data_IF_821758022176
#
_entry.id   IF_821758022176
#
_cell.length_a   1.000
_cell.length_b   1.000
_cell.length_c   1.000
_cell.angle_alpha   90.00
_cell.angle_beta   90.00
_cell.angle_gamma   90.00
#
_symmetry.space_group_name_H-M   'P 1'
#
loop_
_entity.id
_entity.type
_entity.pdbx_description
1 polymer ?
#
# COMPACT_ATOMS: atom_id res chain seq x y z
N UNK A 1 -18.06 39.33 -50.83
CA UNK A 1 -17.24 38.74 -50.11
C UNK A 1 -18.15 37.32 -49.33
N UNK A 2 -17.91 36.16 -49.71
CA UNK A 2 -18.71 35.13 -49.87
C UNK A 2 -18.78 34.82 -48.22
N UNK A 3 -19.92 34.93 -47.67
CA UNK A 3 -20.03 34.43 -46.30
C UNK A 3 -19.64 33.26 -45.59
N UNK A 4 -18.48 32.70 -45.20
CA UNK A 4 -18.17 31.85 -44.41
C UNK A 4 -18.92 31.02 -43.87
N UNK A 5 -19.48 29.78 -43.85
CA UNK A 5 -20.89 28.89 -43.28
C UNK A 5 -20.20 28.43 -42.45
N UNK A 6 -20.01 29.02 -41.15
CA UNK A 6 -19.64 28.76 -40.00
C UNK A 6 -20.28 26.83 -39.29
N UNK A 7 -21.13 26.62 -40.28
CA UNK A 7 -21.66 25.34 -40.02
C UNK A 7 -20.72 24.03 -40.65
N UNK A 8 -20.14 24.52 -41.71
CA UNK A 8 -19.32 23.43 -42.21
C UNK A 8 -18.12 22.94 -41.66
N UNK A 9 -17.98 24.08 -40.33
CA UNK A 9 -16.48 23.45 -39.61
C UNK A 9 -17.50 23.44 -38.35
N UNK A 10 -18.22 23.71 -37.85
CA UNK A 10 -18.62 23.13 -36.55
C UNK A 10 -19.45 21.93 -36.41
N UNK A 11 -20.05 21.39 -37.41
CA UNK A 11 -20.42 19.95 -37.67
C UNK A 11 -19.60 18.64 -37.35
N UNK A 12 -19.03 18.94 -38.33
CA UNK A 12 -18.25 18.33 -38.04
C UNK A 12 -17.31 17.99 -37.08
N UNK A 13 -16.76 19.80 -36.36
CA UNK A 13 -15.78 19.38 -35.08
C UNK A 13 -16.66 18.78 -34.13
N UNK A 14 -17.82 18.96 -33.96
CA UNK A 14 -18.70 18.86 -32.78
C UNK A 14 -19.18 16.80 -33.37
N UNK A 15 -19.04 16.58 -34.33
CA UNK A 15 -18.83 15.08 -34.38
C UNK A 15 -17.59 14.37 -33.86
N UNK A 16 -16.25 15.04 -34.13
CA UNK A 16 -15.31 14.25 -33.81
C UNK A 16 -15.16 14.96 -32.25
N UNK A 17 -15.56 16.04 -31.94
CA UNK A 17 -16.10 16.00 -29.80
C UNK A 17 -16.43 14.80 -29.48
N UNK A 18 -17.81 14.58 -30.09
CA UNK A 18 -18.81 13.43 -29.70
C UNK A 18 -17.88 12.08 -30.14
N UNK A 19 -17.34 11.64 -30.97
CA UNK A 19 -16.50 10.27 -30.95
C UNK A 19 -15.36 10.40 -30.10
N UNK A 20 -14.76 11.11 -29.77
CA UNK A 20 -13.67 11.39 -28.68
C UNK A 20 -14.29 11.39 -26.96
N UNK A 21 -15.21 11.49 -27.16
CA UNK A 21 -15.84 11.72 -25.89
C UNK A 21 -16.32 10.25 -25.35
N UNK A 22 -17.44 9.58 -26.44
CA UNK A 22 -17.66 8.45 -26.61
C UNK A 22 -16.75 7.47 -27.00
N UNK A 23 -14.85 7.45 -27.23
CA UNK A 23 -14.08 6.67 -27.16
C UNK A 23 -13.80 6.61 -26.09
N UNK A 24 -13.60 7.74 -25.28
CA UNK A 24 -12.67 8.15 -24.00
C UNK A 24 -14.06 7.02 -22.83
N UNK A 25 -14.96 7.34 -22.95
CA UNK A 25 -15.79 6.94 -22.45
C UNK A 25 -15.91 5.22 -21.80
N UNK A 26 -16.43 4.81 -23.29
CA UNK A 26 -15.92 3.46 -23.59
C UNK A 26 -14.58 2.96 -22.63
N UNK A 27 -13.90 3.84 -23.31
CA UNK A 27 -12.11 3.23 -22.73
C UNK A 27 -11.68 3.19 -21.00
N UNK A 28 -12.21 4.34 -20.58
CA UNK A 28 -12.68 4.73 -19.33
C UNK A 28 -13.91 3.26 -18.71
N UNK A 29 -15.07 2.71 -19.25
CA UNK A 29 -15.55 1.54 -18.94
C UNK A 29 -14.81 0.80 -18.89
N UNK A 30 -14.26 -0.04 -19.71
CA UNK A 30 -13.37 -1.16 -20.01
C UNK A 30 -12.15 -1.30 -19.63
N UNK A 31 -11.75 -0.41 -19.20
CA UNK A 31 -10.58 0.08 -18.39
C UNK A 31 -10.52 -0.27 -16.40
N UNK A 32 -11.92 0.08 -16.39
CA UNK A 32 -12.69 -0.12 -15.09
C UNK A 32 -12.93 -1.76 -14.66
N UNK A 33 -13.72 -1.90 -15.59
CA UNK A 33 -14.02 -3.36 -15.66
C UNK A 33 -12.60 -4.80 -15.44
N UNK A 34 -11.63 -4.05 -16.41
CA UNK A 34 -10.17 -4.42 -16.39
C UNK A 34 -9.48 -5.02 -15.07
N UNK A 35 -9.67 -4.02 -14.69
CA UNK A 35 -8.74 -3.43 -13.45
C UNK A 35 -9.35 -4.21 -12.01
N UNK A 36 -10.13 -3.71 -12.24
CA UNK A 36 -11.49 -4.80 -11.00
C UNK A 36 -10.91 -6.50 -11.41
N UNK A 37 -11.40 -6.83 -12.50
CA UNK A 37 -10.68 -8.64 -12.56
C UNK A 37 -9.41 -8.72 -12.37
N UNK A 38 -8.87 -8.01 -12.73
CA UNK A 38 -7.34 -8.08 -12.32
C UNK A 38 -7.12 -8.12 -10.79
N UNK A 39 -7.40 -7.44 -10.15
CA UNK A 39 -7.44 -6.96 -8.78
C UNK A 39 -8.00 -8.29 -7.77
N UNK A 40 -9.35 -8.88 -7.92
CA UNK A 40 -9.96 -9.99 -7.64
C UNK A 40 -8.33 -11.28 -8.07
N UNK A 41 -8.30 -11.22 -8.87
CA UNK A 41 -6.95 -12.39 -9.49
C UNK A 41 -5.90 -12.37 -9.04
N UNK A 42 -5.18 -11.13 -8.73
CA UNK A 42 -3.89 -10.87 -7.66
C UNK A 42 -4.49 -10.81 -6.41
N UNK A 43 -5.60 -10.50 -5.83
CA UNK A 43 -5.77 -11.13 -4.18
C UNK A 43 -6.15 -12.61 -4.40
N UNK A 44 -6.39 -13.28 -5.32
CA UNK A 44 -7.00 -14.72 -5.47
C UNK A 44 -5.31 -15.66 -5.14
N UNK A 45 -4.13 -14.95 -6.17
CA UNK A 45 -2.99 -15.48 -6.23
C UNK A 45 -2.15 -15.25 -5.69
N UNK A 46 -2.11 -14.89 -4.14
CA UNK A 46 -1.47 -14.95 -2.82
C UNK A 46 -1.01 -15.87 -2.42
N UNK A 47 -0.10 -16.08 -1.91
CA UNK A 47 0.56 -17.14 -1.05
C UNK A 47 0.25 -16.76 0.45
N UNK A 48 -0.24 -17.27 1.59
CA UNK A 48 -0.47 -16.47 2.96
C UNK A 48 0.81 -17.49 3.66
N UNK A 49 1.51 -17.01 4.35
CA UNK A 49 2.91 -17.25 4.83
C UNK A 49 2.50 -17.05 6.42
N UNK A 50 2.47 -17.77 7.14
CA UNK A 50 2.89 -17.35 9.06
C UNK A 50 4.53 -17.00 9.00
N UNK A 51 4.35 -16.08 10.05
CA UNK A 51 5.70 -15.96 10.75
C UNK A 51 5.88 -15.55 11.82
N UNK A 52 6.75 -16.58 12.36
CA UNK A 52 7.04 -17.06 13.79
C UNK A 52 7.94 -16.25 13.96
N UNK A 53 8.86 -15.50 15.28
CA UNK A 53 10.00 -15.38 15.56
C UNK A 53 10.09 -16.24 16.98
N UNK A 54 11.31 -16.98 17.16
CA UNK A 54 12.33 -17.11 18.31
C UNK A 54 12.75 -16.04 19.20
N UNK A 55 12.34 -16.41 20.23
CA UNK A 55 12.27 -15.34 21.48
C UNK A 55 13.86 -15.52 21.87
N UNK A 56 15.15 -15.34 21.58
CA UNK A 56 16.00 -15.12 22.18
C UNK A 56 16.56 -14.59 23.66
N UNK A 57 16.41 -15.93 24.35
CA UNK A 57 16.25 -15.04 25.70
C UNK A 57 17.73 -14.75 26.01
N UNK A 58 17.53 -13.17 26.22
CA UNK A 58 18.99 -11.82 26.37
C UNK A 58 18.46 -12.63 28.43
N UNK A 59 20.33 -12.69 28.94
CA UNK A 59 19.66 -12.69 30.75
C UNK A 59 19.84 -10.97 30.95
N UNK A 60 18.38 -11.36 32.35
CA UNK A 60 17.78 -10.36 32.48
C UNK A 60 19.20 -9.44 33.32
N UNK A 61 19.88 -9.21 32.86
CA UNK A 61 20.26 -7.82 33.55
C UNK A 61 20.28 -6.16 32.82
N UNK A 62 19.58 -6.17 31.90
CA UNK A 62 20.12 -4.82 31.30
C UNK A 62 18.55 -4.22 30.91
N UNK A 63 17.86 -3.90 32.29
CA UNK A 63 16.68 -3.31 32.19
C UNK A 63 16.28 -1.28 31.18
N UNK A 64 17.25 -0.99 31.03
CA UNK A 64 17.36 0.25 29.91
C UNK A 64 17.59 -0.09 28.68
N UNK A 65 18.41 -1.10 28.63
CA UNK A 65 18.46 -1.25 26.92
C UNK A 65 17.11 -2.21 26.14
N UNK A 66 16.03 -2.71 27.04
CA UNK A 66 14.67 -2.66 26.22
C UNK A 66 13.81 -1.59 25.92
N UNK A 67 14.49 -0.19 26.21
CA UNK A 67 13.83 0.79 25.70
C UNK A 67 14.38 1.15 24.28
N UNK A 68 15.62 0.69 23.70
CA UNK A 68 16.08 1.04 22.30
C UNK A 68 15.87 -0.09 21.50
N UNK A 69 15.77 -1.54 22.13
CA UNK A 69 15.90 -2.83 21.39
C UNK A 69 14.55 -2.72 20.40
N UNK A 70 13.58 -2.23 20.39
CA UNK A 70 12.42 -2.22 19.68
C UNK A 70 12.94 -1.08 18.54
N UNK A 71 13.03 -0.38 19.14
CA UNK A 71 13.37 0.81 17.96
C UNK A 71 14.44 0.12 16.36
N UNK A 72 15.57 -0.66 17.08
CA UNK A 72 16.73 -1.26 16.65
C UNK A 72 16.07 -2.55 15.75
N UNK A 73 14.83 -3.54 16.50
CA UNK A 73 13.87 -4.31 15.42
C UNK A 73 12.95 -3.56 14.19
N UNK A 74 12.81 -2.17 14.80
CA UNK A 74 11.92 -1.58 13.64
C UNK A 74 13.01 -1.10 12.65
N UNK A 75 13.86 -0.32 13.08
CA UNK A 75 15.14 -0.24 11.77
C UNK A 75 15.31 -1.12 11.04
N UNK A 76 15.71 -2.51 11.42
CA UNK A 76 15.76 -3.73 10.25
C UNK A 76 14.52 -3.79 9.54
N UNK A 77 13.23 -3.68 10.27
CA UNK A 77 11.81 -3.60 9.23
C UNK A 77 12.37 -2.79 8.29
N UNK A 78 12.63 -1.35 8.37
CA UNK A 78 12.76 -0.56 7.60
C UNK A 78 13.54 -0.91 6.88
N UNK A 79 14.93 -1.69 6.66
CA UNK A 79 15.31 -1.98 5.64
C UNK A 79 14.69 -2.76 4.30
N UNK A 80 13.94 -3.81 5.11
CA UNK A 80 13.19 -5.38 4.81
C UNK A 80 12.34 -4.30 3.86
N UNK A 81 11.33 -3.44 4.44
CA UNK A 81 10.43 -2.69 3.67
C UNK A 81 11.11 -1.82 2.85
N UNK A 82 12.35 -1.46 2.65
CA UNK A 82 12.99 -0.76 1.79
C UNK A 82 13.38 -1.78 0.42
N UNK A 83 13.66 -2.75 0.46
CA UNK A 83 14.13 -3.97 -0.07
C UNK A 83 12.59 -4.24 -0.78
N UNK A 84 11.68 -5.18 -0.06
CA UNK A 84 10.45 -5.40 -0.56
C UNK A 84 9.67 -4.31 -2.02
N UNK A 85 10.14 -2.58 -1.26
CA UNK A 85 9.57 -1.59 -2.00
C UNK A 85 10.43 -1.80 -3.40
N UNK A 86 11.28 -2.43 -3.95
CA UNK A 86 12.20 -2.44 -5.10
C UNK A 86 11.59 -3.85 -6.05
N UNK A 87 10.71 -4.49 -5.25
CA UNK A 87 9.61 -5.74 -6.02
C UNK A 87 8.61 -4.89 -7.13
N UNK A 88 9.09 -4.80 -8.67
CA UNK A 88 8.36 -4.15 -9.23
C UNK A 88 8.23 -5.11 -10.28
N UNK A 89 7.27 -5.49 -11.15
CA UNK A 89 6.89 -6.21 -12.23
C UNK A 89 7.54 -4.90 -13.29
N UNK A 90 8.26 -6.30 -14.05
CA UNK A 90 8.73 -5.64 -15.49
C UNK A 90 8.08 -4.50 -16.05
N UNK A 91 8.55 -3.39 -16.91
CA UNK A 91 7.56 -2.34 -17.75
C UNK A 91 6.88 -3.37 -18.49
N UNK A 92 5.65 -3.24 -18.84
CA UNK A 92 4.99 -4.02 -19.57
C UNK A 92 3.52 -3.46 -19.60
N UNK A 93 2.64 -3.38 -20.81
CA UNK A 93 1.48 -2.79 -21.07
C UNK A 93 0.49 -3.55 -19.87
N UNK A 94 0.59 -4.74 -18.79
CA UNK A 94 0.25 -5.25 -18.13
C UNK A 94 0.45 -4.37 -16.76
N UNK A 95 1.14 -3.98 -16.56
CA UNK A 95 1.44 -2.71 -15.10
C UNK A 95 0.04 -1.44 -15.51
N UNK A 96 -0.20 -1.50 -16.85
CA UNK A 96 -0.99 -0.14 -16.67
C UNK A 96 -2.53 -0.89 -16.47
N UNK A 97 -2.82 -2.35 -17.13
CA UNK A 97 -3.99 -2.48 -16.40
C UNK A 97 -3.92 -3.02 -14.94
N UNK A 98 -2.91 -4.16 -14.71
CA UNK A 98 -2.84 -4.72 -13.55
C UNK A 98 -2.22 -4.25 -12.09
N UNK A 99 -1.93 -2.69 -12.44
CA UNK A 99 -0.89 -2.15 -11.56
C UNK A 99 -0.06 -2.90 -10.48
N UNK A 100 0.49 -1.88 -9.74
CA UNK A 100 1.88 -2.27 -8.55
C UNK A 100 1.48 -3.60 -7.69
N UNK A 101 2.70 -4.81 -7.75
CA UNK A 101 2.25 -5.90 -6.59
C UNK A 101 2.51 -5.13 -5.51
N UNK A 102 1.36 -5.86 -4.69
CA UNK A 102 1.57 -5.44 -3.02
C UNK A 102 1.52 -6.76 -2.41
N UNK A 103 2.39 -6.19 -1.22
CA UNK A 103 2.38 -7.73 0.11
C UNK A 103 1.50 -6.76 1.12
N UNK A 104 0.57 -7.84 1.68
CA UNK A 104 0.16 -7.88 3.19
C UNK A 104 0.84 -8.35 4.34
N UNK A 105 0.86 -7.34 5.70
CA UNK A 105 1.13 -7.72 7.09
C UNK A 105 -0.03 -8.10 7.61
N UNK A 106 -0.23 -8.92 8.65
CA UNK A 106 -1.56 -9.50 9.08
C UNK A 106 -1.60 -9.56 10.50
N UNK A 107 -1.30 -9.34 11.83
CA UNK A 107 -2.16 -9.41 12.47
C UNK A 107 -3.65 -10.13 13.02
N UNK A 108 -3.64 -11.16 13.53
CA UNK A 108 -5.04 -11.85 13.07
C UNK A 108 -5.23 -12.98 14.78
N UNK A 109 -6.38 -12.75 15.11
CA UNK A 109 -6.66 -13.71 16.45
C UNK A 109 -7.81 -14.33 15.28
N UNK A 110 -7.57 -15.85 14.45
CA UNK A 110 -8.21 -16.15 14.37
C UNK A 110 -10.19 -16.93 15.62
N UNK A 111 -11.13 -17.40 15.28
CA UNK A 111 -12.25 -17.38 15.38
C UNK A 111 -12.23 -19.07 16.16
N UNK A 112 -11.42 -19.73 16.09
CA UNK A 112 -10.87 -20.98 16.95
C UNK A 112 -9.74 -21.05 17.30
N UNK A 113 -8.88 -19.87 17.71
CA UNK A 113 -7.77 -19.98 18.17
C UNK A 113 -7.46 -19.15 19.45
N UNK A 114 -6.77 -19.24 20.31
CA UNK A 114 -6.52 -18.07 21.52
C UNK A 114 -5.43 -17.39 21.37
N UNK A 115 -4.74 -17.36 20.28
CA UNK A 115 -3.12 -16.88 19.71
C UNK A 115 -3.56 -15.92 19.16
N UNK A 116 -2.51 -15.17 18.92
CA UNK A 116 -2.52 -13.87 18.07
C UNK A 116 -1.27 -14.81 16.96
N UNK A 117 -1.85 -14.81 15.54
CA UNK A 117 -1.00 -14.94 14.28
C UNK A 117 -0.59 -13.67 13.70
N UNK A 118 0.48 -13.76 12.91
CA UNK A 118 1.21 -13.14 12.03
C UNK A 118 1.37 -13.31 10.67
N UNK A 119 0.70 -13.31 9.87
CA UNK A 119 0.77 -13.21 8.02
C UNK A 119 1.40 -12.55 7.73
N UNK A 120 2.23 -12.56 6.49
CA UNK A 120 2.75 -11.92 5.51
C UNK A 120 2.12 -12.62 4.08
N UNK A 121 1.08 -12.27 3.52
CA UNK A 121 0.82 -12.55 2.37
C UNK A 121 1.46 -11.81 0.92
N UNK A 122 1.82 -13.04 0.23
CA UNK A 122 2.94 -12.50 -0.66
C UNK A 122 2.11 -13.05 -2.66
N UNK A 123 2.75 -12.34 -3.08
CA UNK A 123 2.56 -12.50 -4.13
C UNK A 123 3.23 -14.30 -5.09
N UNK A 124 2.48 -15.19 -5.47
CA UNK A 124 3.18 -16.54 -5.56
C UNK A 124 4.89 -16.40 -6.52
N UNK A 125 4.93 -15.56 -6.84
CA UNK A 125 5.76 -14.73 -8.41
C UNK A 125 7.38 -14.65 -7.28
N UNK A 126 6.90 -13.47 -6.03
CA UNK A 126 8.25 -13.58 -5.46
C UNK A 126 8.45 -14.11 -3.97
N UNK A 127 7.55 -15.17 -3.78
CA UNK A 127 7.36 -15.72 -2.50
C UNK A 127 9.09 -15.91 -2.03
N UNK A 128 9.69 -16.93 -2.90
CA UNK A 128 10.70 -17.10 -2.63
C UNK A 128 12.20 -16.12 -1.99
N UNK A 129 12.03 -14.83 -3.46
CA UNK A 129 13.07 -14.01 -2.69
C UNK A 129 12.45 -12.96 -1.88
N UNK A 130 10.79 -13.29 -1.24
CA UNK A 130 10.71 -12.25 -0.22
C UNK A 130 10.98 -13.47 1.10
N UNK A 131 10.77 -14.50 1.13
CA UNK A 131 11.50 -15.59 2.07
C UNK A 131 12.80 -15.27 2.02
N UNK A 132 13.80 -15.18 1.71
CA UNK A 132 15.00 -15.07 1.41
C UNK A 132 15.40 -13.25 2.57
N UNK A 133 14.45 -12.54 1.59
CA UNK A 133 14.84 -11.09 2.61
C UNK A 133 14.39 -11.02 4.05
N UNK A 134 13.56 -12.05 4.25
CA UNK A 134 12.82 -12.11 5.95
C UNK A 134 13.94 -12.75 6.44
N UNK A 135 14.42 -13.57 5.91
CA UNK A 135 15.66 -14.14 6.76
C UNK A 135 17.13 -13.62 7.08
N UNK A 136 16.89 -12.81 6.07
CA UNK A 136 17.94 -12.32 5.57
C UNK A 136 18.20 -11.10 6.78
N UNK A 137 17.24 -10.51 7.33
CA UNK A 137 17.21 -9.43 8.13
C UNK A 137 16.54 -9.75 9.53
N UNK A 138 15.94 -11.18 9.52
CA UNK A 138 15.53 -11.77 10.85
C UNK A 138 15.64 -12.86 10.85
N UNK A 139 17.13 -13.56 10.83
CA UNK A 139 17.12 -14.89 11.08
C UNK A 139 16.99 -15.80 11.80
N UNK A 140 16.17 -15.72 13.11
CA UNK A 140 15.66 -15.88 14.30
C UNK A 140 14.20 -16.54 13.47
N UNK A 141 13.61 -15.74 12.46
CA UNK A 141 12.08 -15.98 11.92
C UNK A 141 12.18 -16.85 11.51
N UNK A 142 11.23 -17.77 11.76
CA UNK A 142 10.54 -19.14 10.82
C UNK A 142 9.27 -18.10 10.03
N UNK A 143 9.59 -18.60 8.74
CA UNK A 143 8.28 -18.14 7.75
C UNK A 143 8.24 -20.02 7.01
N UNK A 144 6.50 -19.84 7.16
CA UNK A 144 5.62 -21.23 6.66
C UNK A 144 4.64 -21.06 5.94
N UNK A 145 4.36 -21.59 4.79
CA UNK A 145 3.29 -21.18 3.98
C UNK A 145 2.55 -22.55 4.70
N UNK A 146 0.86 -21.93 5.10
CA UNK A 146 -0.18 -22.46 5.55
C UNK A 146 -1.62 -22.32 4.70
N UNK A 147 -2.38 -23.24 4.53
CA UNK A 147 -3.89 -22.48 4.08
C UNK A 147 -4.06 -21.87 4.51
N UNK A 148 -5.37 -20.88 3.89
CA UNK A 148 -6.25 -19.89 4.59
C UNK A 148 -6.72 -19.92 6.26
N UNK A 149 -6.45 -18.90 6.76
CA UNK A 149 -6.75 -18.48 8.31
C UNK A 149 -8.47 -18.13 7.84
N UNK A 150 -9.12 -18.32 8.71
CA UNK A 150 -10.62 -17.77 8.95
C UNK A 150 -10.91 -17.20 10.48
N UNK A 151 -11.31 -15.87 10.49
CA UNK A 151 -11.68 -14.92 11.78
C UNK A 151 -13.10 -14.98 11.84
N UNK A 152 -13.58 -15.53 11.14
CA UNK A 152 -15.31 -16.00 10.55
C UNK A 152 -16.32 -16.94 11.76
N UNK A 153 -16.99 -16.64 12.38
CA UNK A 153 -17.21 -17.84 12.91
C UNK A 153 -18.76 -17.79 12.58
N UNK A 154 -19.76 -19.03 12.71
CA UNK A 154 -21.00 -19.33 12.37
C UNK A 154 -22.25 -18.84 12.67
N UNK A 155 -22.64 -18.00 12.10
CA UNK A 155 -23.67 -17.33 13.11
C UNK A 155 -23.48 -15.52 13.21
N UNK A 156 -22.44 -15.23 13.17
CA UNK A 156 -21.76 -13.99 13.56
C UNK A 156 -22.11 -12.73 13.15
N UNK A 157 -21.62 -11.45 13.46
CA UNK A 157 -21.61 -10.67 12.58
C UNK A 157 -20.90 -9.87 12.47
N UNK A 158 -20.54 -9.51 11.15
CA UNK A 158 -19.27 -9.06 10.01
C UNK A 158 -19.47 -7.43 10.50
N UNK A 159 -18.29 -6.70 11.31
CA UNK A 159 -18.21 -5.21 10.95
C UNK A 159 -16.44 -4.98 10.69
N UNK A 160 -16.33 -4.07 9.83
CA UNK A 160 -15.33 -3.32 8.90
C UNK A 160 -14.64 -2.32 9.05
N UNK A 161 -13.71 -1.49 9.60
CA UNK A 161 -13.46 -0.06 9.15
C UNK A 161 -12.20 -0.10 8.55
N UNK A 162 -12.20 0.98 7.68
CA UNK A 162 -10.95 1.58 6.47
C UNK A 162 -10.70 2.75 7.31
N UNK A 163 -9.02 2.61 7.42
CA UNK A 163 -8.21 3.54 7.82
C UNK A 163 -7.59 4.47 6.52
N UNK A 164 -7.56 5.61 6.65
CA UNK A 164 -7.02 6.43 5.76
C UNK A 164 -6.59 7.56 6.09
N UNK A 165 -5.16 8.03 5.63
CA UNK A 165 -5.07 9.20 5.76
C UNK A 165 -5.75 10.82 5.99
N UNK A 166 -5.77 11.41 7.25
CA UNK A 166 -6.68 12.58 7.01
C UNK A 166 -5.79 13.79 6.14
N UNK A 167 -4.60 13.41 6.40
CA UNK A 167 -4.05 14.29 5.42
C UNK A 167 -2.91 13.82 4.36
N UNK A 168 -2.85 14.50 3.10
CA UNK A 168 -1.84 14.00 2.35
C UNK A 168 -0.60 13.43 2.79
N UNK A 169 0.03 12.32 1.90
CA UNK A 169 1.40 11.69 2.25
C UNK A 169 2.64 12.45 2.15
N UNK A 170 2.33 13.82 1.94
CA UNK A 170 3.59 14.92 2.41
C UNK A 170 3.87 15.31 3.07
N UNK A 171 3.10 14.86 4.20
CA UNK A 171 3.22 15.14 5.52
C UNK A 171 3.08 13.50 6.26
N UNK A 172 4.33 13.64 7.23
CA UNK A 172 5.03 12.63 7.78
C UNK A 172 3.44 12.07 8.69
N UNK A 173 3.45 11.02 8.98
CA UNK A 173 2.82 10.31 10.65
C UNK A 173 4.29 10.50 11.26
N UNK A 174 3.47 10.24 12.67
CA UNK A 174 4.22 10.14 13.92
C UNK A 174 5.45 8.79 13.76
N UNK A 175 6.80 9.16 13.53
CA UNK A 175 7.71 8.45 13.46
C UNK A 175 8.01 7.14 14.73
N UNK A 176 8.52 6.12 14.64
CA UNK A 176 8.89 5.08 15.80
C UNK A 176 10.12 6.18 16.55
N UNK A 177 10.66 6.82 16.05
CA UNK A 177 11.73 7.72 16.59
C UNK A 177 11.15 8.55 17.71
N UNK A 178 10.28 9.16 17.66
CA UNK A 178 9.44 10.46 18.56
C UNK A 178 8.14 9.30 19.07
N UNK A 179 8.34 7.94 19.27
CA UNK A 179 7.73 7.15 19.99
C UNK A 179 8.71 6.73 21.19
N UNK A 180 7.40 6.71 22.37
CA UNK A 180 8.46 5.95 23.74
C UNK A 180 7.61 5.02 24.03
N UNK A 181 6.95 4.33 23.64
CA UNK A 181 6.30 2.88 23.75
C UNK A 181 6.01 2.69 22.74
N UNK A 182 6.05 0.60 22.48
CA UNK A 182 5.94 0.16 21.22
C UNK A 182 4.33 0.62 21.15
N UNK A 183 3.49 0.50 20.22
CA UNK A 183 2.33 0.42 19.78
C UNK A 183 1.78 -0.75 19.30
N UNK A 184 2.34 -1.83 19.32
CA UNK A 184 2.00 -3.10 19.53
C UNK A 184 1.15 -3.99 20.60
N UNK A 185 1.96 -3.44 21.41
CA UNK A 185 1.45 -3.87 23.20
C UNK A 185 0.13 -3.46 23.14
N UNK A 186 -0.76 -1.92 22.55
CA UNK A 186 -1.97 -1.55 22.13
C UNK A 186 -2.94 -2.82 21.91
N UNK A 187 -2.50 -2.68 20.64
CA UNK A 187 -2.82 -3.45 19.47
C UNK A 187 -3.12 -5.52 19.98
N UNK A 188 -1.93 -5.65 20.22
CA UNK A 188 -2.07 -7.17 21.36
C UNK A 188 -2.89 -7.34 22.37
N UNK A 189 -3.07 -6.63 23.07
CA UNK A 189 -3.97 -6.05 24.81
C UNK A 189 -5.45 -6.08 23.93
N UNK A 190 -5.67 -6.10 23.27
CA UNK A 190 -7.23 -5.18 22.62
C UNK A 190 -7.93 -6.42 21.70
N UNK A 191 -6.87 -7.05 21.17
CA UNK A 191 -7.16 -8.56 20.40
C UNK A 191 -7.03 -9.77 21.49
N UNK A 192 -6.60 -9.73 22.67
CA UNK A 192 -6.25 -11.01 23.55
C UNK A 192 -7.64 -10.82 24.47
N UNK A 193 -8.73 -9.37 24.10
CA UNK A 193 -10.25 -9.29 24.75
C UNK A 193 -10.92 -10.52 24.31
N UNK A 194 -10.98 -10.45 22.87
CA UNK A 194 -11.72 -11.52 22.21
C UNK A 194 -12.29 -12.54 22.98
N UNK A 195 -13.34 -13.10 22.59
CA UNK A 195 -13.65 -14.32 23.42
C UNK A 195 -13.20 -15.28 22.35
N UNK A 196 -12.67 -15.99 22.60
CA UNK A 196 -11.69 -17.05 22.08
C UNK A 196 -13.20 -18.04 21.52
N UNK A 197 -13.07 -18.74 20.42
CA UNK A 197 -14.18 -19.66 20.05
C UNK A 197 -15.41 -18.66 19.18
N UNK A 198 -16.00 -17.76 19.36
CA UNK A 198 -16.92 -16.90 19.15
C UNK A 198 -16.59 -15.64 18.25
N UNK A 199 -15.79 -15.30 18.15
CA UNK A 199 -15.04 -13.87 18.09
C UNK A 199 -13.71 -14.61 17.18
N UNK A 200 -13.58 -13.20 16.31
CA UNK A 200 -12.75 -13.45 15.70
C UNK A 200 -11.92 -11.61 14.79
N UNK A 201 -10.71 -11.37 15.21
CA UNK A 201 -9.83 -10.19 14.37
C UNK A 201 -9.46 -10.39 13.42
N UNK A 202 -8.83 -9.30 12.18
CA UNK A 202 -7.69 -9.07 12.14
C UNK A 202 -7.55 -7.57 11.29
N UNK A 203 -6.16 -7.20 11.63
CA UNK A 203 -5.81 -5.94 10.95
C UNK A 203 -4.80 -6.04 9.97
N UNK A 204 -5.00 -5.81 8.61
CA UNK A 204 -4.21 -5.84 7.99
C UNK A 204 -3.81 -4.19 7.21
N UNK A 205 -2.58 -4.51 7.02
CA UNK A 205 -1.81 -3.45 6.26
C UNK A 205 -1.28 -4.02 5.25
N UNK A 206 -1.91 -3.51 4.12
CA UNK A 206 -1.56 -3.33 2.76
C UNK A 206 -0.18 -2.63 2.04
N UNK A 207 0.99 -3.25 1.82
CA UNK A 207 2.09 -2.29 1.22
C UNK A 207 2.48 -2.75 -0.34
N UNK A 208 2.01 -1.25 -0.75
CA UNK A 208 2.18 -0.97 -2.55
C UNK A 208 3.15 -0.09 -2.39
N UNK A 209 4.36 -0.08 -3.69
CA UNK A 209 4.93 0.40 -4.32
C UNK A 209 4.72 1.89 -4.65
N UNK A 210 4.99 3.32 -3.80
CA UNK A 210 4.82 4.39 -4.92
C UNK A 210 5.22 4.40 -5.69
N UNK A 211 4.37 5.64 -6.88
CA UNK A 211 4.57 5.88 -7.77
C UNK A 211 5.74 6.90 -7.73
N UNK A 212 6.39 7.15 -9.45
CA UNK A 212 7.62 7.64 -9.39
C UNK A 212 7.97 9.67 -8.79
N UNK A 213 6.57 9.52 -8.77
CA UNK A 213 6.34 11.50 -8.57
C UNK A 213 6.25 11.29 -6.66
N UNK A 214 6.01 10.44 -6.11
CA UNK A 214 5.96 10.52 -4.94
C UNK A 214 7.02 11.21 -4.01
N UNK A 215 8.19 11.06 -4.48
CA UNK A 215 9.42 11.35 -3.53
C UNK A 215 9.51 12.86 -4.30
N UNK A 216 9.44 13.15 -5.57
CA UNK A 216 9.71 14.83 -6.10
C UNK A 216 8.73 15.37 -5.46
N UNK A 217 7.32 15.02 -5.69
CA UNK A 217 6.24 15.94 -4.69
C UNK A 217 6.45 15.82 -3.58
N UNK A 218 6.84 15.43 -2.76
CA UNK A 218 7.30 15.39 -1.61
C UNK A 218 8.17 16.58 -1.13
N UNK A 219 9.40 15.90 -1.61
CA UNK A 219 10.52 16.95 -1.41
C UNK A 219 10.19 18.71 -2.03
N UNK A 220 9.50 18.94 -3.30
CA UNK A 220 8.61 19.80 -4.06
C UNK A 220 8.10 21.09 -3.04
N UNK A 221 7.28 20.17 -2.28
CA UNK A 221 6.16 20.86 -1.18
C UNK A 221 7.35 21.48 -0.28
N UNK A 222 8.17 20.46 0.43
CA UNK A 222 9.05 21.04 1.42
C UNK A 222 10.13 22.06 0.88
N UNK A 223 10.32 22.02 -0.23
CA UNK A 223 11.49 23.25 -0.57
C UNK A 223 10.55 24.60 -1.27
N UNK A 224 9.55 24.75 -1.30
CA UNK A 224 8.30 25.93 -1.39
C UNK A 224 8.18 26.11 0.29
N UNK A 225 7.95 25.23 0.94
CA UNK A 225 7.49 25.88 2.75
C UNK A 225 8.85 26.56 2.90
N UNK A 226 9.86 25.69 2.80
CA UNK A 226 11.45 26.21 3.07
C UNK A 226 11.60 27.73 2.59
N UNK A 227 10.95 28.39 1.47
CA UNK A 227 11.03 29.71 0.94
C UNK A 227 9.94 30.33 1.58
N UNK A 228 9.16 30.10 2.65
CA UNK A 228 7.99 30.73 3.53
C UNK A 228 6.63 30.62 2.84
N UNK A 229 6.17 29.77 1.66
CA UNK A 229 5.15 29.32 1.15
C UNK A 229 4.51 28.36 2.38
N UNK A 230 2.95 28.60 2.38
CA UNK A 230 2.20 28.27 3.28
C UNK A 230 1.87 27.07 2.96
N UNK A 231 1.74 25.53 3.39
CA UNK A 231 1.34 24.09 3.04
C UNK A 231 0.09 24.25 1.89
N UNK A 232 -0.92 25.04 1.91
CA UNK A 232 -1.82 25.01 1.52
C UNK A 232 -1.45 25.09 -0.72
N UNK A 233 -0.48 26.42 -0.34
CA UNK A 233 -0.21 26.89 -1.78
C UNK A 233 0.90 26.09 -1.94
N UNK A 234 1.97 25.50 -1.26
CA UNK A 234 3.07 24.55 -2.10
C UNK A 234 2.42 23.01 -2.70
N UNK A 235 0.92 22.76 -1.87
CA UNK A 235 0.53 21.81 -2.58
C UNK A 235 -0.29 22.08 -3.76
N UNK A 236 -1.31 23.01 -4.16
CA UNK A 236 -1.73 23.44 -5.17
C UNK A 236 -0.57 23.44 -6.34
N UNK A 237 0.30 24.46 -6.84
CA UNK A 237 1.09 24.55 -7.34
C UNK A 237 1.68 22.99 -7.73
N UNK A 238 1.87 22.10 -6.90
CA UNK A 238 2.96 20.96 -7.18
C UNK A 238 1.92 19.75 -7.77
N UNK A 239 0.33 19.92 -7.87
CA UNK A 239 -0.79 19.26 -8.37
C UNK A 239 -0.64 20.23 -9.80
N UNK A 240 -0.80 21.45 -10.17
CA UNK A 240 -0.83 22.05 -11.37
C UNK A 240 0.68 21.60 -12.33
N UNK A 241 1.81 21.28 -11.65
CA UNK A 241 3.10 20.73 -12.20
C UNK A 241 3.47 19.68 -12.34
N UNK A 242 2.91 18.56 -11.54
CA UNK A 242 2.48 17.36 -11.68
C UNK A 242 1.63 16.63 -13.54
N UNK A 243 0.20 17.50 -13.35
CA UNK A 243 -0.29 17.37 -14.53
C UNK A 243 0.09 17.59 -15.55
N UNK A 244 1.32 19.07 -15.94
CA UNK A 244 1.71 19.18 -17.09
C UNK A 244 2.19 18.59 -17.30
N UNK A 245 3.48 18.11 -16.19
CA UNK A 245 4.45 16.56 -16.98
C UNK A 245 4.11 15.53 -17.34
N UNK A 246 2.53 15.47 -16.27
CA UNK A 246 2.57 13.59 -17.16
C UNK A 246 1.79 14.13 -18.63
N UNK A 247 0.70 15.43 -18.65
CA UNK A 247 0.53 15.66 -20.28
C UNK A 247 1.59 15.89 -20.80
N UNK A 248 2.56 16.36 -20.86
CA UNK A 248 4.25 16.48 -21.32
C UNK A 248 4.62 15.34 -21.73
N UNK A 249 4.82 14.45 -21.05
CA UNK A 249 5.72 13.12 -21.45
C UNK A 249 4.25 12.22 -22.10
N UNK A 250 3.17 12.09 -22.35
CA UNK A 250 2.48 10.99 -23.32
C UNK A 250 2.36 11.87 -24.50
N UNK A 251 3.07 13.21 -24.43
CA UNK A 251 2.95 13.99 -25.53
C UNK A 251 4.33 13.75 -26.45
N UNK A 252 5.17 13.57 -25.65
CA UNK A 252 6.85 13.43 -26.17
C UNK A 252 7.50 11.32 -25.91
N UNK A 253 6.58 10.76 -26.52
CA UNK A 253 6.84 9.41 -27.09
C UNK A 253 6.30 8.58 -28.10
N UNK A 254 5.83 10.14 -28.58
CA UNK A 254 5.33 9.59 -30.66
C UNK A 254 6.49 9.90 -31.14
#
# INVERSE_FOLDING_TARGET
MPSLDFNLILVPLAAMLSLMAFVSGVFLIMRSFLTFKSQINRSVNMDIEIVRVAKVLKNSEEGDKGRESWKEEIGSMEQLLTTLANIKEKKSLRRLFYGNPHISLEIVNPSNSEEIFFYLAIPRKFRESVEKQVHSYFPNSSIEKVPDYTIFSPGSFTSVAALKLKNRYALPIKTYEAMNVDPLNEISNALSKLQSAEEGAAIQLILSTAGKGWRTMGKSIAHKMQQGKQLKDAQADSLVKNVGRYMGKDLSQE
#
